data_IF_037273065640
#
_entry.id   IF_037273065640
#
_cell.length_a   1.000
_cell.length_b   1.000
_cell.length_c   1.000
_cell.angle_alpha   90.00
_cell.angle_beta   90.00
_cell.angle_gamma   90.00
#
_symmetry.space_group_name_H-M   'P 1'
#
loop_
_entity.id
_entity.type
_entity.pdbx_description
1 polymer ?
#
# COMPACT_ATOMS: atom_id res chain seq x y z
N UNK A 1 -21.95 -24.14 -12.81
CA UNK A 1 -19.72 -23.85 -12.67
C UNK A 1 -19.60 -22.52 -13.05
N UNK A 2 -18.91 -22.01 -11.57
CA UNK A 2 -19.00 -20.53 -11.41
C UNK A 2 -17.32 -20.27 -11.88
N UNK A 3 -17.48 -20.15 -13.05
CA UNK A 3 -16.02 -19.51 -13.43
C UNK A 3 -15.41 -18.47 -11.98
N UNK A 4 -14.66 -18.65 -11.73
CA UNK A 4 -13.46 -18.48 -11.28
C UNK A 4 -12.98 -16.72 -11.81
N UNK A 5 -14.15 -15.41 -11.54
CA UNK A 5 -13.60 -14.23 -11.70
C UNK A 5 -12.59 -13.95 -11.35
N UNK A 6 -11.24 -14.05 -12.07
CA UNK A 6 -10.06 -13.58 -12.26
C UNK A 6 -9.89 -12.42 -11.28
N UNK A 7 -9.60 -12.18 -10.05
CA UNK A 7 -9.29 -10.36 -9.56
C UNK A 7 -8.16 -10.10 -10.23
N UNK A 8 -9.11 -8.88 -10.90
CA UNK A 8 -7.93 -7.75 -11.67
C UNK A 8 -7.63 -7.35 -10.78
N UNK A 9 -6.12 -6.79 -10.65
CA UNK A 9 -5.38 -5.97 -9.89
C UNK A 9 -5.30 -4.48 -10.33
N UNK A 10 -5.23 -4.44 -11.73
CA UNK A 10 -5.07 -3.13 -12.65
C UNK A 10 -3.45 -3.13 -12.57
N UNK A 11 -2.82 -3.79 -12.99
CA UNK A 11 -1.47 -4.22 -12.61
C UNK A 11 -1.19 -3.90 -14.61
N UNK A 12 -1.68 -3.36 -15.02
CA UNK A 12 -1.18 -3.20 -16.86
C UNK A 12 -0.64 -2.18 -16.99
N UNK A 13 -0.17 -1.44 -16.63
CA UNK A 13 0.14 -0.19 -16.48
C UNK A 13 1.89 -0.02 -16.09
N UNK A 14 2.18 -0.77 -14.77
CA UNK A 14 3.15 -0.92 -14.47
C UNK A 14 3.81 -2.21 -13.96
N UNK A 15 3.33 -3.51 -13.64
CA UNK A 15 3.66 -4.51 -13.90
C UNK A 15 4.45 -5.61 -14.82
N UNK A 16 3.92 -5.04 -16.21
CA UNK A 16 3.92 -5.17 -17.72
C UNK A 16 3.16 -6.64 -18.28
N UNK A 17 2.50 -7.52 -16.78
CA UNK A 17 2.27 -8.78 -17.34
C UNK A 17 0.43 -8.56 -16.21
N UNK A 18 -0.87 -9.23 -16.42
CA UNK A 18 -1.86 -8.95 -16.35
C UNK A 18 -2.16 -10.37 -15.39
N UNK A 19 -1.24 -11.19 -14.92
CA UNK A 19 -1.06 -12.54 -13.71
C UNK A 19 -0.27 -12.53 -12.39
N UNK A 20 -0.55 -11.59 -11.60
CA UNK A 20 -0.03 -11.73 -10.18
C UNK A 20 -1.15 -12.73 -9.28
N UNK A 21 -0.40 -13.26 -8.82
CA UNK A 21 -1.19 -13.70 -7.23
C UNK A 21 -0.85 -12.77 -6.87
N UNK A 22 -1.63 -12.59 -5.08
CA UNK A 22 -1.84 -11.31 -4.69
C UNK A 22 -0.40 -10.84 -4.20
N UNK A 23 0.41 -12.32 -3.39
CA UNK A 23 1.79 -12.10 -2.80
C UNK A 23 2.66 -11.72 -3.88
N UNK A 24 2.91 -12.60 -5.34
CA UNK A 24 2.82 -12.21 -6.66
C UNK A 24 3.17 -10.73 -7.10
N UNK A 25 1.76 -10.17 -6.62
CA UNK A 25 2.06 -8.89 -6.71
C UNK A 25 3.01 -7.98 -6.04
N UNK A 26 2.44 -7.86 -4.40
CA UNK A 26 3.65 -7.54 -3.89
C UNK A 26 5.27 -7.51 -4.22
N UNK A 27 5.43 -8.86 -4.44
CA UNK A 27 6.99 -9.15 -4.85
C UNK A 27 7.06 -8.08 -6.29
N UNK A 28 6.29 -7.71 -7.69
CA UNK A 28 6.49 -6.98 -8.33
C UNK A 28 6.69 -5.73 -7.91
N UNK A 29 5.96 -5.28 -6.69
CA UNK A 29 5.68 -3.95 -6.36
C UNK A 29 7.12 -3.17 -5.93
N UNK A 30 7.92 -4.13 -4.90
CA UNK A 30 9.29 -4.06 -4.75
C UNK A 30 10.23 -4.02 -5.36
N UNK A 31 10.35 -4.71 -6.64
CA UNK A 31 10.84 -4.98 -7.61
C UNK A 31 11.66 -3.22 -8.36
N UNK A 32 10.28 -2.71 -8.40
CA UNK A 32 9.93 -1.34 -9.08
C UNK A 32 10.17 -0.08 -7.86
N UNK A 33 9.98 -0.36 -6.42
CA UNK A 33 9.63 0.33 -5.52
C UNK A 33 10.71 0.86 -4.60
N UNK A 34 11.49 1.23 -4.17
CA UNK A 34 11.91 1.00 -2.49
C UNK A 34 10.97 1.67 -1.54
N UNK A 35 10.78 0.96 -0.88
CA UNK A 35 9.99 1.33 0.68
C UNK A 35 10.06 2.20 1.18
N UNK A 36 11.44 2.66 1.43
CA UNK A 36 11.50 4.68 1.96
C UNK A 36 11.49 5.59 1.14
N UNK A 37 12.11 5.64 -0.07
CA UNK A 37 11.33 6.11 -1.38
C UNK A 37 10.02 6.58 -1.26
N UNK A 38 8.81 5.14 -1.24
CA UNK A 38 7.69 5.04 -1.95
C UNK A 38 7.12 5.65 -0.07
N UNK A 39 7.16 5.84 0.76
CA UNK A 39 6.96 6.16 2.21
C UNK A 39 7.35 7.71 2.13
N UNK A 40 8.67 8.22 1.80
CA UNK A 40 9.25 9.41 1.63
C UNK A 40 7.62 10.21 0.61
N UNK A 41 8.35 9.49 -0.54
CA UNK A 41 7.20 10.35 -1.61
C UNK A 41 5.75 10.72 -1.13
N UNK A 42 5.17 9.31 0.01
CA UNK A 42 3.77 9.27 0.11
C UNK A 42 3.58 10.36 1.21
N UNK A 43 4.83 11.00 2.02
CA UNK A 43 4.74 11.60 3.45
C UNK A 43 5.01 13.08 2.19
N UNK A 44 5.45 13.05 1.63
CA UNK A 44 5.76 14.62 0.63
C UNK A 44 4.37 15.12 -0.20
N UNK A 45 3.43 13.56 -1.06
CA UNK A 45 2.40 13.83 -1.31
C UNK A 45 1.35 14.55 -0.02
N UNK A 46 1.11 14.01 0.66
CA UNK A 46 -0.02 14.10 2.03
C UNK A 46 0.53 15.78 1.80
N UNK A 47 2.05 16.23 2.72
CA UNK A 47 2.20 17.44 3.09
C UNK A 47 2.04 18.64 1.83
N UNK A 48 2.00 18.28 0.46
CA UNK A 48 1.71 19.01 -0.59
C UNK A 48 -0.26 19.25 -0.36
N UNK A 49 -0.50 18.41 0.02
CA UNK A 49 -2.33 18.33 0.23
C UNK A 49 -2.61 19.07 1.13
N UNK A 50 -1.85 19.57 2.27
CA UNK A 50 -2.43 20.28 3.28
C UNK A 50 -1.63 21.45 3.31
N UNK A 51 -0.48 21.70 2.81
CA UNK A 51 0.69 23.07 3.02
C UNK A 51 1.02 23.46 1.76
N UNK A 52 0.20 24.89 1.75
CA UNK A 52 0.79 25.37 0.15
C UNK A 52 1.83 25.87 -0.26
N UNK A 53 2.65 25.92 0.61
CA UNK A 53 4.21 26.18 0.18
C UNK A 53 4.96 24.99 -0.31
N UNK A 54 4.58 23.58 0.13
CA UNK A 54 5.31 22.24 -0.51
C UNK A 54 4.81 22.33 -1.69
N UNK A 55 5.81 21.74 -2.86
CA UNK A 55 5.19 21.50 -4.05
C UNK A 55 5.97 19.97 -4.10
N UNK A 56 5.81 18.77 -5.06
CA UNK A 56 6.52 17.95 -5.29
C UNK A 56 7.75 18.54 -6.01
N UNK A 57 8.23 17.69 -6.21
CA UNK A 57 9.29 18.27 -7.38
C UNK A 57 9.50 16.86 -8.19
N UNK A 58 9.18 15.52 -7.77
CA UNK A 58 9.18 14.45 -8.73
C UNK A 58 8.31 14.86 -10.57
N UNK A 59 8.92 14.04 -11.46
CA UNK A 59 8.34 14.29 -12.45
C UNK A 59 6.36 13.66 -11.88
N UNK A 60 5.29 13.97 -12.83
CA UNK A 60 4.19 13.41 -12.73
C UNK A 60 4.18 12.12 -13.29
N UNK A 61 4.95 12.13 -14.56
CA UNK A 61 4.81 10.46 -14.66
C UNK A 61 5.47 9.36 -13.32
N UNK A 62 6.20 10.03 -12.65
CA UNK A 62 6.55 9.07 -11.70
C UNK A 62 5.40 9.06 -10.40
N UNK A 63 5.08 10.19 -10.26
CA UNK A 63 3.76 10.14 -8.95
C UNK A 63 2.80 9.61 -10.00
N UNK A 64 2.32 9.74 -11.15
CA UNK A 64 1.13 8.57 -11.61
C UNK A 64 1.74 6.88 -11.60
N UNK A 65 2.94 6.67 -11.72
CA UNK A 65 3.10 5.17 -12.02
C UNK A 65 3.10 4.92 -10.62
N UNK A 66 3.87 5.58 -9.62
CA UNK A 66 3.36 5.15 -7.84
C UNK A 66 2.11 5.30 -7.49
N UNK A 67 1.24 5.83 -8.19
CA UNK A 67 -0.36 5.85 -7.62
C UNK A 67 -0.86 4.73 -8.28
N UNK A 68 -0.74 4.20 -9.83
CA UNK A 68 -1.06 2.93 -10.23
C UNK A 68 -0.56 1.46 -9.70
N UNK A 69 0.89 1.77 -9.35
CA UNK A 69 1.34 0.78 -8.05
C UNK A 69 0.56 0.50 -6.95
N UNK A 70 0.16 1.51 -6.08
CA UNK A 70 -0.20 2.12 -5.05
C UNK A 70 -1.62 1.40 -5.40
N UNK A 71 -2.51 1.44 -6.05
CA UNK A 71 -3.61 1.19 -6.52
C UNK A 71 -3.88 -0.72 -6.29
N UNK A 72 -3.00 -0.98 -7.52
CA UNK A 72 -2.47 -2.46 -7.20
C UNK A 72 -2.30 -3.06 -6.62
N UNK A 73 -1.52 -2.55 -5.14
CA UNK A 73 -1.35 -3.03 -4.03
C UNK A 73 -2.19 -3.31 -3.23
N UNK A 74 -3.42 -2.21 -3.29
CA UNK A 74 -4.71 -1.97 -2.29
C UNK A 74 -5.36 -3.33 -2.47
N UNK A 75 -5.33 -3.46 -3.83
CA UNK A 75 -5.91 -4.65 -4.11
C UNK A 75 -5.50 -5.75 -3.56
N UNK A 76 -4.57 -5.94 -4.08
CA UNK A 76 -3.49 -7.67 -3.26
C UNK A 76 -3.69 -7.23 -1.79
N UNK A 77 -3.68 -6.39 -1.23
CA UNK A 77 -3.86 -6.32 0.43
C UNK A 77 -5.09 -6.63 0.37
N UNK A 78 -6.17 -6.20 0.21
CA UNK A 78 -7.53 -6.40 0.13
C UNK A 78 -7.85 -8.10 0.10
N UNK A 79 -7.04 -8.69 -0.93
CA UNK A 79 -7.69 -10.30 -1.06
C UNK A 79 -6.51 -10.41 -0.04
N UNK A 80 -5.14 -10.25 0.31
CA UNK A 80 -4.87 -10.90 1.48
C UNK A 80 -5.19 -11.09 3.08
N UNK A 81 -6.25 -9.83 3.37
CA UNK A 81 -6.41 -9.52 4.42
C UNK A 81 -8.14 -10.85 4.23
N UNK A 82 -8.40 -11.18 3.33
CA UNK A 82 -9.47 -11.79 2.88
C UNK A 82 -9.55 -12.98 3.06
N UNK A 83 -8.40 -13.81 2.41
CA UNK A 83 -8.01 -15.12 2.64
C UNK A 83 -7.56 -15.53 3.27
N UNK A 84 -6.97 -14.71 4.11
CA UNK A 84 -5.83 -15.67 5.88
C UNK A 84 -7.32 -16.30 6.65
N UNK A 85 -7.29 -17.72 6.72
CA UNK A 85 -7.15 -18.80 7.45
C UNK A 85 -6.46 -18.41 8.39
N UNK A 86 -6.60 -18.45 9.49
CA UNK A 86 -5.53 -18.08 10.74
C UNK A 86 -3.91 -17.96 10.70
N UNK A 87 -3.78 -19.44 9.56
CA UNK A 87 -2.57 -20.09 10.11
C UNK A 87 -1.58 -19.78 9.05
N UNK A 88 -1.69 -19.48 7.71
CA UNK A 88 -1.27 -19.80 6.29
C UNK A 88 0.36 -18.82 6.41
N UNK A 89 0.60 -17.83 7.07
CA UNK A 89 1.88 -17.33 7.72
C UNK A 89 2.51 -17.61 9.28
N UNK A 90 3.22 -18.41 8.89
CA UNK A 90 3.70 -18.90 10.47
C UNK A 90 4.64 -17.69 11.18
N UNK A 91 4.38 -17.54 12.43
CA UNK A 91 4.86 -16.67 13.11
C UNK A 91 6.78 -16.88 13.18
N UNK A 92 7.23 -16.07 12.75
CA UNK A 92 8.86 -15.65 12.77
C UNK A 92 9.02 -15.82 14.45
N UNK A 93 9.79 -16.94 14.63
CA UNK A 93 10.48 -17.02 16.32
C UNK A 93 11.19 -16.14 16.47
N UNK A 94 12.21 -15.49 15.44
CA UNK A 94 13.62 -14.55 15.95
C UNK A 94 12.26 -13.09 15.38
N UNK A 95 11.94 -12.59 16.68
CA UNK A 95 11.61 -11.05 16.53
C UNK A 95 12.86 -10.30 16.76
N UNK A 96 13.26 -9.72 16.00
CA UNK A 96 14.47 -8.49 16.40
C UNK A 96 13.86 -8.19 17.56
N UNK A 97 14.65 -7.24 18.21
CA UNK A 97 15.15 -6.32 19.58
C UNK A 97 13.71 -4.83 19.24
N UNK A 98 14.54 -4.57 18.26
CA UNK A 98 14.20 -3.65 17.58
C UNK A 98 13.41 -4.09 16.27
N UNK A 99 11.70 -3.07 16.26
CA UNK A 99 11.43 -3.40 15.18
C UNK A 99 11.38 -2.16 14.36
N UNK A 100 11.84 -2.07 13.24
CA UNK A 100 12.14 -0.38 12.40
C UNK A 100 10.79 0.09 11.62
N UNK A 101 9.56 -0.10 12.06
CA UNK A 101 8.57 0.17 11.29
C UNK A 101 7.31 0.57 11.94
N UNK A 102 6.35 0.56 11.15
CA UNK A 102 4.70 1.21 12.09
C UNK A 102 4.08 0.22 12.23
N UNK A 103 4.44 -1.45 12.73
CA UNK A 103 3.94 -2.67 12.70
C UNK A 103 4.06 -2.74 14.56
N UNK A 104 2.58 -3.22 15.11
CA UNK A 104 3.11 -3.78 16.48
C UNK A 104 3.47 -4.93 16.37
N UNK A 105 4.22 -5.04 17.32
CA UNK A 105 4.78 -6.89 17.72
C UNK A 105 3.97 -7.85 17.21
N UNK A 106 2.91 -7.50 17.26
CA UNK A 106 1.69 -9.27 16.79
C UNK A 106 1.48 -8.78 15.19
N UNK A 107 1.79 -8.08 14.78
CA UNK A 107 1.37 -7.49 13.03
C UNK A 107 3.08 -7.84 12.47
N UNK A 108 3.75 -7.41 13.12
CA UNK A 108 5.16 -8.12 12.58
C UNK A 108 5.28 -9.93 12.83
N UNK A 109 5.00 -10.19 13.67
CA UNK A 109 4.47 -11.71 13.63
C UNK A 109 3.41 -12.06 12.69
N UNK A 110 2.30 -11.58 12.64
CA UNK A 110 1.43 -12.19 11.49
C UNK A 110 0.90 -10.32 10.81
N UNK A 111 1.42 -10.57 9.59
CA UNK A 111 1.41 -9.10 8.73
C UNK A 111 0.42 -9.21 8.14
N UNK A 112 -0.46 -10.58 7.82
CA UNK A 112 -1.59 -10.14 7.47
C UNK A 112 -3.07 -9.42 8.11
N UNK A 113 -2.67 -9.93 9.13
CA UNK A 113 -3.46 -8.56 10.27
C UNK A 113 -3.73 -7.54 9.93
N UNK A 114 -1.97 -6.62 9.40
CA UNK A 114 -2.25 -5.78 9.28
C UNK A 114 -3.15 -5.34 8.21
N UNK A 115 -3.68 -5.96 6.93
CA UNK A 115 -4.61 -5.87 5.97
C UNK A 115 -5.67 -5.77 6.08
N UNK A 116 -6.11 -7.05 7.33
CA UNK A 116 -7.44 -7.25 7.23
C UNK A 116 -7.80 -6.05 8.58
N UNK A 117 -7.04 -5.28 8.99
CA UNK A 117 -7.31 -4.23 9.88
C UNK A 117 -7.50 -2.81 9.02
N UNK A 118 -6.66 -2.78 8.55
CA UNK A 118 -6.74 -1.62 7.58
C UNK A 118 -8.26 -1.48 6.67
N UNK A 119 -8.90 -2.78 6.22
CA UNK A 119 -9.66 -2.46 5.68
C UNK A 119 -11.02 -2.54 6.63
N UNK A 120 -10.97 -3.30 7.91
CA UNK A 120 -12.32 -2.46 8.98
C UNK A 120 -12.04 -1.40 9.06
N UNK A 121 -10.78 -0.30 8.86
CA UNK A 121 -11.26 1.27 9.06
C UNK A 121 -11.25 1.77 7.71
N UNK A 122 -10.87 0.84 6.73
CA UNK A 122 -11.15 2.08 5.20
C UNK A 122 -11.82 0.96 4.30
N UNK A 123 -12.60 1.17 3.81
CA UNK A 123 -12.81 0.25 2.13
C UNK A 123 -12.26 0.79 1.31
N UNK A 124 -11.82 -0.27 -0.13
CA UNK A 124 -11.33 0.03 -1.01
C UNK A 124 -11.22 0.74 -1.79
N UNK A 125 -13.03 1.65 -1.34
CA UNK A 125 -13.12 2.99 -2.34
C UNK A 125 -12.89 3.81 -1.45
N UNK A 126 -12.33 3.81 -0.23
CA UNK A 126 -12.05 5.24 0.55
C UNK A 126 -10.33 5.48 0.17
N UNK A 127 -10.04 3.81 -0.15
CA UNK A 127 -8.58 4.11 -0.60
C UNK A 127 -8.43 4.70 -1.72
N UNK A 128 -9.66 4.00 -2.93
CA UNK A 128 -9.05 4.61 -4.47
C UNK A 128 -9.42 6.41 -4.13
N UNK A 129 -10.13 6.59 -3.46
CA UNK A 129 -10.75 7.92 -3.19
C UNK A 129 -9.25 9.01 -2.93
N UNK A 130 -9.09 8.44 -1.52
CA UNK A 130 -7.73 8.83 -0.82
C UNK A 130 -6.61 9.32 -1.92
N UNK A 131 -6.31 7.79 -2.94
CA UNK A 131 -5.32 7.88 -3.72
C UNK A 131 -5.06 9.04 -4.42
N UNK A 132 -6.51 9.20 -5.12
CA UNK A 132 -6.70 10.07 -6.17
C UNK A 132 -6.51 11.59 -5.94
N UNK A 133 -6.87 11.69 -4.76
CA UNK A 133 -7.19 12.89 -3.98
C UNK A 133 -5.56 12.90 -3.62
N UNK A 134 -4.50 12.37 -3.04
CA UNK A 134 -3.11 12.56 -2.64
C UNK A 134 -2.27 12.79 -4.31
N UNK A 135 -2.80 12.27 -5.61
CA UNK A 135 -2.36 12.57 -6.61
C UNK A 135 -3.01 13.95 -7.47
N UNK A 136 -3.83 14.14 -7.27
CA UNK A 136 -4.48 15.67 -7.57
C UNK A 136 -4.06 16.84 -7.37
N UNK A 137 -3.77 16.27 -5.69
CA UNK A 137 -3.37 18.06 -4.62
C UNK A 137 -2.04 18.23 -4.59
N UNK A 138 -1.20 16.56 -4.77
CA UNK A 138 0.06 16.81 -5.15
C UNK A 138 0.80 17.43 -6.64
N UNK A 139 0.00 17.19 -7.28
CA UNK A 139 0.86 17.90 -8.39
C UNK A 139 -0.22 19.18 -9.21
N UNK A 140 -1.27 19.23 -8.04
CA UNK A 140 -2.16 20.43 -8.69
C UNK A 140 -1.41 21.75 -7.65
N UNK A 141 -1.71 22.75 -8.14
CA UNK A 141 -2.28 23.90 -7.30
C UNK A 141 -3.23 24.03 -6.03
N UNK A 142 -3.88 23.43 -5.64
CA UNK A 142 -5.43 23.70 -5.01
C UNK A 142 -4.87 22.44 -3.54
N UNK A 143 -5.87 22.48 -2.60
CA UNK A 143 -5.46 22.10 -1.25
C UNK A 143 -6.69 21.08 -0.88
N UNK A 144 -6.54 20.07 0.05
CA UNK A 144 -7.37 19.11 0.19
C UNK A 144 -8.38 19.76 1.56
N UNK A 145 -9.31 20.49 1.28
CA UNK A 145 -10.25 21.29 2.36
C UNK A 145 -10.98 19.86 3.28
N UNK A 146 -10.83 18.70 3.32
CA UNK A 146 -11.03 17.44 4.17
C UNK A 146 -9.78 16.50 4.56
N UNK A 147 -9.16 17.41 5.16
CA UNK A 147 -7.67 16.94 5.84
C UNK A 147 -7.84 14.88 6.48
N UNK A 148 -8.74 14.94 7.02
CA UNK A 148 -9.24 13.56 8.13
C UNK A 148 -9.81 12.74 7.07
N UNK A 149 -10.31 13.16 5.61
CA UNK A 149 -10.01 12.30 4.62
C UNK A 149 -8.95 11.56 4.28
N UNK A 150 -7.82 12.22 4.35
CA UNK A 150 -6.81 11.95 3.50
C UNK A 150 -5.83 11.31 4.91
N UNK A 151 -5.79 11.61 6.10
CA UNK A 151 -4.72 11.00 7.10
C UNK A 151 -5.32 10.09 7.32
N UNK A 152 -6.28 9.14 8.01
CA UNK A 152 -6.59 8.07 8.38
C UNK A 152 -6.28 6.43 7.39
N UNK A 153 -6.48 7.13 6.09
CA UNK A 153 -6.32 6.00 4.89
C UNK A 153 -4.45 5.77 4.42
N UNK A 154 -4.03 7.34 5.07
CA UNK A 154 -2.62 7.21 4.63
C UNK A 154 -1.70 6.36 5.82
N UNK A 155 -2.11 6.33 7.03
CA UNK A 155 -1.37 5.94 7.97
C UNK A 155 -1.97 4.55 8.20
N UNK A 156 -3.03 4.07 7.52
CA UNK A 156 -3.51 2.55 7.14
C UNK A 156 -2.75 2.12 6.00
N UNK A 157 -2.27 2.57 4.74
CA UNK A 157 -1.39 2.56 3.43
C UNK A 157 -0.17 2.29 4.07
N UNK A 158 0.37 3.10 4.94
CA UNK A 158 2.00 3.04 5.09
C UNK A 158 2.25 1.53 5.73
N UNK A 159 1.48 1.61 6.64
CA UNK A 159 1.22 -0.54 7.35
C UNK A 159 0.89 -0.97 6.62
N UNK A 160 0.35 -1.12 5.79
CA UNK A 160 0.06 -2.09 4.97
C UNK A 160 1.50 -2.17 4.03
N UNK A 161 2.24 -1.20 3.81
CA UNK A 161 3.78 -1.23 2.87
C UNK A 161 4.59 -1.88 3.71
N UNK A 162 5.15 -1.62 4.90
CA UNK A 162 5.42 -1.94 6.09
C UNK A 162 5.44 -3.87 6.22
N UNK A 163 3.83 -3.99 6.18
CA UNK A 163 3.29 -5.13 6.19
C UNK A 163 3.64 -6.24 4.78
N UNK A 164 3.45 -5.74 3.88
CA UNK A 164 3.69 -6.06 2.53
C UNK A 164 5.19 -6.40 2.61
N UNK A 165 6.09 -5.29 2.58
CA UNK A 165 7.78 -5.92 2.25
C UNK A 165 7.97 -6.71 3.38
N UNK A 166 7.61 -7.21 5.04
CA UNK A 166 7.49 -8.27 5.61
C UNK A 166 7.28 -9.14 4.87
N UNK A 167 6.29 -9.48 4.28
CA UNK A 167 6.19 -10.66 3.28
C UNK A 167 6.59 -10.91 2.73
N UNK A 168 6.85 -10.13 1.63
CA UNK A 168 7.90 -10.48 0.71
C UNK A 168 9.43 -10.62 0.98
N UNK A 169 10.08 -10.38 2.01
CA UNK A 169 11.69 -10.46 2.56
C UNK A 169 11.07 -11.96 3.50
N UNK A 170 9.92 -12.34 4.01
CA UNK A 170 9.92 -13.68 4.37
C UNK A 170 9.76 -14.83 3.52
N UNK A 171 9.08 -14.14 1.79
CA UNK A 171 8.86 -15.55 1.16
C UNK A 171 10.51 -15.59 -0.03
N UNK A 172 11.43 -14.71 0.47
CA UNK A 172 12.64 -14.47 -0.40
C UNK A 172 13.75 -14.70 0.35
N UNK A 173 13.55 -15.42 1.46
CA UNK A 173 14.42 -16.52 2.15
C UNK A 173 13.84 -17.84 2.44
#
# INVERSE_FOLDING_TARGET
MMKNKKTDFETRFWSGTRKHSAIGLLEAFFQFNDLGEVKETLSMMLQCSVQPKVRIRKEPAEIFHLYQSLRSLVRAGRLIGGKAKKEMFSASENIPLIIPNSLSKEEYQNPVRVFRNAFKVCSLKEYDEFLSTMVYFSLGNSRCDQENRIVIPYIQLVKMLDAAWLIVERNSK
#
